data_IF_845919650726
#
_entry.id   IF_845919650726
#
_cell.length_a   1.000
_cell.length_b   1.000
_cell.length_c   1.000
_cell.angle_alpha   90.00
_cell.angle_beta   90.00
_cell.angle_gamma   90.00
#
_symmetry.space_group_name_H-M   'P 1'
#
loop_
_entity.id
_entity.type
_entity.pdbx_description
1 polymer ?
#
# COMPACT_ATOMS: atom_id res chain seq x y z
N UNK A 1 5.03 -4.95 -11.59
CA UNK A 1 6.48 -4.33 -11.05
C UNK A 1 6.97 -5.55 -10.49
N UNK A 2 8.57 -5.32 -10.81
CA UNK A 2 9.60 -5.74 -10.04
C UNK A 2 9.06 -5.79 -8.88
N UNK A 3 9.10 -6.52 -7.71
CA UNK A 3 8.96 -6.95 -6.21
C UNK A 3 9.89 -5.91 -5.43
N UNK A 4 10.55 -5.44 -6.20
CA UNK A 4 11.60 -4.50 -5.21
C UNK A 4 11.30 -3.13 -5.71
N UNK A 5 10.76 -2.71 -6.73
CA UNK A 5 9.46 -1.75 -6.88
C UNK A 5 8.34 -1.40 -5.96
N UNK A 6 7.89 -2.64 -5.59
CA UNK A 6 6.80 -2.93 -4.64
C UNK A 6 6.71 -1.98 -3.24
N UNK A 7 8.34 -3.12 -2.82
CA UNK A 7 8.74 -2.54 -1.36
C UNK A 7 9.51 -1.21 -1.25
N UNK A 8 9.52 -0.34 -2.24
CA UNK A 8 10.30 0.59 -2.39
C UNK A 8 9.19 1.74 -2.11
N UNK A 9 8.23 1.28 -3.12
CA UNK A 9 6.95 2.13 -2.80
C UNK A 9 6.32 2.10 -1.19
N UNK A 10 6.34 1.24 -0.64
CA UNK A 10 6.07 1.00 0.98
C UNK A 10 6.48 1.72 2.07
N UNK A 11 8.21 1.49 1.40
CA UNK A 11 9.15 2.07 2.52
C UNK A 11 9.53 3.25 2.59
N UNK A 12 9.32 3.76 1.43
CA UNK A 12 10.00 5.69 1.16
C UNK A 12 8.75 5.96 1.86
N UNK A 13 7.98 6.19 1.70
CA UNK A 13 6.58 7.15 2.98
C UNK A 13 6.96 6.91 4.39
N UNK A 14 7.03 5.24 4.71
CA UNK A 14 7.53 5.76 6.12
C UNK A 14 8.74 6.14 6.50
N UNK A 15 9.94 6.41 5.50
CA UNK A 15 10.77 6.93 6.34
C UNK A 15 10.31 8.28 5.91
N UNK A 16 10.06 9.03 5.25
CA UNK A 16 9.01 10.26 5.31
C UNK A 16 8.47 10.77 6.53
N UNK A 17 7.90 9.81 6.87
CA UNK A 17 6.93 9.61 8.39
C UNK A 17 8.14 9.74 9.56
N UNK A 18 8.97 9.13 9.95
CA UNK A 18 9.52 9.10 10.83
C UNK A 18 10.80 10.19 10.84
N UNK A 19 11.48 11.22 9.63
CA UNK A 19 11.37 12.20 9.28
C UNK A 19 10.51 13.89 10.24
N UNK A 20 9.50 13.12 9.97
CA UNK A 20 8.19 14.59 10.02
C UNK A 20 8.29 14.04 11.79
N UNK A 21 8.16 13.18 11.94
CA UNK A 21 8.15 12.93 13.42
C UNK A 21 9.29 13.61 14.33
N UNK A 22 10.34 13.23 13.87
CA UNK A 22 11.79 13.54 14.41
C UNK A 22 11.72 15.11 14.24
N UNK A 23 10.94 15.91 13.46
CA UNK A 23 10.92 17.40 13.25
C UNK A 23 9.58 18.01 14.55
N UNK A 24 9.25 16.99 15.11
CA UNK A 24 8.12 17.19 16.10
C UNK A 24 6.75 17.65 15.11
N UNK A 25 6.49 17.24 14.03
CA UNK A 25 5.18 17.52 13.92
C UNK A 25 3.89 16.85 13.72
N UNK A 26 3.85 16.23 15.19
CA UNK A 26 2.81 15.02 15.32
C UNK A 26 1.64 14.91 14.53
N UNK A 27 0.93 16.14 14.76
CA UNK A 27 -0.12 16.46 13.55
C UNK A 27 -0.02 16.29 12.27
N UNK A 28 0.84 16.22 11.70
CA UNK A 28 1.39 16.08 10.50
C UNK A 28 1.43 14.98 9.78
N UNK A 29 2.36 14.34 10.91
CA UNK A 29 2.50 12.68 10.85
C UNK A 29 1.71 11.65 11.36
N UNK A 30 0.63 12.20 11.76
CA UNK A 30 -0.46 11.59 12.06
C UNK A 30 -1.76 11.59 10.70
N UNK A 31 -1.72 12.60 10.64
CA UNK A 31 -2.45 12.81 8.90
C UNK A 31 -1.60 12.13 7.92
N UNK A 32 -0.46 12.60 8.33
CA UNK A 32 0.32 11.53 6.69
C UNK A 32 -0.24 9.82 6.65
N UNK A 33 0.25 9.61 8.21
CA UNK A 33 -0.45 7.97 8.25
C UNK A 33 -1.68 7.68 7.87
N UNK A 34 -2.62 8.72 7.97
CA UNK A 34 -3.95 8.17 7.65
C UNK A 34 -4.24 8.07 6.09
N UNK A 35 -3.68 8.98 5.63
CA UNK A 35 -3.84 9.17 4.04
C UNK A 35 -2.72 7.78 3.48
N UNK A 36 -1.58 7.48 4.44
CA UNK A 36 -0.87 6.34 3.62
C UNK A 36 -2.08 5.05 4.32
N UNK A 37 -2.39 4.91 5.07
CA UNK A 37 -3.19 3.60 5.31
C UNK A 37 -4.43 3.49 4.71
N UNK A 38 -4.97 4.55 4.41
CA UNK A 38 -6.37 4.70 4.12
C UNK A 38 -6.47 4.98 2.51
N UNK A 39 -5.29 5.46 1.82
CA UNK A 39 -5.62 5.64 0.36
C UNK A 39 -4.53 5.51 -0.27
N UNK A 40 -3.18 6.26 0.21
CA UNK A 40 -2.36 5.02 -0.72
C UNK A 40 -1.80 3.71 -0.61
N UNK A 41 -1.62 3.41 0.34
CA UNK A 41 -1.65 1.74 0.42
C UNK A 41 -2.81 0.69 -0.25
N UNK A 42 -4.04 1.05 -0.18
CA UNK A 42 -4.92 0.19 -0.92
C UNK A 42 -5.13 0.11 -2.15
N UNK A 43 -4.28 1.92 -3.31
CA UNK A 43 -3.96 2.01 -4.08
C UNK A 43 -2.50 1.33 -4.94
N UNK A 44 -1.70 1.72 -3.81
CA UNK A 44 -0.50 0.80 -4.37
C UNK A 44 -0.74 -1.23 -4.37
N UNK A 45 -1.51 -1.36 -3.45
CA UNK A 45 -1.89 -2.91 -3.70
C UNK A 45 -2.76 -3.23 -4.49
N UNK A 46 -3.36 -2.30 -4.77
CA UNK A 46 -4.70 -2.53 -5.69
C UNK A 46 -3.81 -2.65 -7.13
N UNK A 47 -3.18 -1.48 -7.94
CA UNK A 47 -2.24 -1.53 -8.58
C UNK A 47 -1.58 -2.72 -8.66
N UNK A 48 -0.87 -3.07 -7.87
CA UNK A 48 -0.68 -4.29 -8.33
C UNK A 48 -1.13 -5.56 -8.61
N UNK A 49 -2.26 -5.92 -7.89
CA UNK A 49 -3.37 -6.89 -8.11
C UNK A 49 -3.95 -6.64 -9.46
N UNK A 50 -3.93 -5.84 -10.02
CA UNK A 50 -4.51 -5.97 -11.27
C UNK A 50 -3.74 -6.10 -11.98
N UNK A 51 -2.56 -5.65 -11.94
CA UNK A 51 -1.10 -6.30 -12.59
C UNK A 51 -0.83 -7.65 -12.66
N UNK A 52 -0.68 -8.19 -11.36
CA UNK A 52 -1.02 -9.52 -11.07
C UNK A 52 -2.24 -10.42 -11.49
N UNK A 53 -2.89 -9.40 -12.45
CA UNK A 53 -4.06 -10.46 -13.05
C UNK A 53 -5.16 -10.95 -11.90
N UNK A 54 -4.85 -10.82 -10.86
CA UNK A 54 -6.04 -11.47 -9.50
C UNK A 54 -6.35 -10.76 -9.15
N UNK A 55 -7.05 -9.20 -9.62
CA UNK A 55 -8.01 -8.15 -9.37
C UNK A 55 -8.48 -7.74 -10.56
N UNK A 56 -10.16 -7.53 -10.91
CA UNK A 56 -10.47 -6.62 -11.84
C UNK A 56 -10.09 -5.07 -11.53
N UNK A 57 -9.96 -3.97 -12.40
CA UNK A 57 -9.82 -3.17 -11.87
C UNK A 57 -11.07 -2.30 -11.73
N UNK A 58 -12.31 -2.38 -11.61
CA UNK A 58 -13.74 -2.18 -11.01
C UNK A 58 -14.06 -2.54 -10.18
N UNK A 59 -13.13 -3.61 -9.43
CA UNK A 59 -13.31 -4.02 -7.90
C UNK A 59 -12.01 -3.36 -7.48
N UNK A 60 -11.32 -2.42 -7.48
CA UNK A 60 -10.32 -1.71 -7.10
C UNK A 60 -10.55 -0.86 -5.75
N UNK A 61 -11.65 -0.84 -5.94
CA UNK A 61 -12.56 0.15 -5.16
C UNK A 61 -12.69 -0.29 -3.60
N UNK A 62 -13.01 -1.79 -3.44
CA UNK A 62 -12.46 -2.77 -2.60
C UNK A 62 -11.52 -3.14 -1.99
N UNK A 63 -10.53 -2.74 -2.47
CA UNK A 63 -9.06 -2.47 -1.82
C UNK A 63 -9.47 -1.30 -0.37
N UNK A 64 -9.73 -0.27 -0.35
CA UNK A 64 -10.50 0.54 0.65
C UNK A 64 -11.67 -0.34 1.81
N UNK A 65 -11.79 -1.01 1.90
CA UNK A 65 -12.64 -1.98 2.40
C UNK A 65 -11.53 -2.68 3.83
N UNK A 66 -11.33 -2.24 4.93
CA UNK A 66 -10.25 -3.09 5.64
C UNK A 66 -10.02 -4.75 5.60
N UNK A 67 -9.39 -5.21 5.83
CA UNK A 67 -9.37 -6.48 5.79
C UNK A 67 -9.74 -6.90 4.61
N UNK A 68 -10.02 -6.44 3.02
CA UNK A 68 -10.50 -7.28 1.79
C UNK A 68 -9.23 -7.47 1.33
N UNK A 69 -8.04 -6.82 1.51
CA UNK A 69 -7.03 -6.99 0.71
C UNK A 69 -5.78 -8.69 1.63
N UNK A 70 -6.49 -8.68 2.56
CA UNK A 70 -5.88 -9.88 3.19
C UNK A 70 -5.52 -11.21 2.42
N UNK A 71 -6.93 -11.69 1.89
CA UNK A 71 -6.89 -12.89 1.00
C UNK A 71 -5.98 -12.35 -0.38
N UNK A 72 -5.72 -11.36 -0.50
CA UNK A 72 -4.54 -11.11 -1.80
C UNK A 72 -3.26 -11.09 -0.85
N UNK A 73 -2.35 -11.87 0.32
CA UNK A 73 -1.45 -11.34 1.17
C UNK A 73 -0.52 -12.17 0.26
N UNK A 74 -0.54 -13.34 -0.17
CA UNK A 74 0.32 -14.33 -0.85
C UNK A 74 0.72 -13.78 -2.35
N UNK A 75 -0.37 -13.17 -2.90
CA UNK A 75 -0.11 -12.68 -4.22
C UNK A 75 0.80 -11.42 -4.35
N UNK A 76 0.35 -10.65 -3.33
CA UNK A 76 0.70 -9.42 -2.94
C UNK A 76 2.35 -9.53 -2.51
N UNK A 77 2.62 -10.31 -1.77
CA UNK A 77 4.12 -10.41 -1.07
C UNK A 77 4.95 -11.57 -1.66
N UNK A 78 4.70 -12.67 -2.64
CA UNK A 78 5.50 -13.69 -3.23
C UNK A 78 5.53 -13.84 -4.44
N UNK A 79 4.41 -12.77 -5.00
CA UNK A 79 3.81 -13.08 -6.26
C UNK A 79 2.99 -14.14 -6.63
N UNK A 80 2.79 -14.07 -7.81
CA UNK A 80 1.79 -15.41 -8.20
C UNK A 80 2.95 -16.59 -8.08
N UNK A 81 2.79 -17.78 -7.38
CA UNK A 81 3.07 -19.11 -7.27
C UNK A 81 2.62 -19.51 -9.23
N UNK A 82 3.06 -19.61 -9.82
CA UNK A 82 2.29 -20.57 -11.27
C UNK A 82 2.36 -21.79 -10.53
#
# INVERSE_FOLDING_TARGET
MKLLYYYLQILLPVALMVYLYDCALYETTLISILIYVLIYRPLVDGHRLIRLRQLPKKDLWKMFIPFYGAKYFGALYFGVLT
#
